data_IF_055957276888
#
_entry.id   IF_055957276888
#
_cell.length_a   1.000
_cell.length_b   1.000
_cell.length_c   1.000
_cell.angle_alpha   90.00
_cell.angle_beta   90.00
_cell.angle_gamma   90.00
#
_symmetry.space_group_name_H-M   'P 1'
#
loop_
_entity.id
_entity.type
_entity.pdbx_description
1 polymer ?
#
# COMPACT_ATOMS: atom_id res chain seq x y z
N UNK A 1 -24.96 7.69 -22.41
CA UNK A 1 -24.52 5.20 -21.89
C UNK A 1 -22.95 6.14 -21.71
N UNK A 2 -22.65 6.27 -20.46
CA UNK A 2 -21.31 6.57 -20.60
C UNK A 2 -20.61 4.96 -20.12
N UNK A 3 -19.26 5.33 -20.86
CA UNK A 3 -18.59 4.03 -21.31
C UNK A 3 -17.76 3.23 -20.03
N UNK A 4 -18.57 2.63 -19.35
CA UNK A 4 -17.86 1.69 -18.57
C UNK A 4 -16.31 0.44 -19.26
N UNK A 5 -15.85 1.57 -19.04
CA UNK A 5 -14.31 0.69 -19.14
C UNK A 5 -13.70 0.02 -18.11
N UNK A 6 -13.81 -1.11 -18.21
CA UNK A 6 -13.30 -1.84 -17.23
C UNK A 6 -12.36 -1.13 -16.01
N UNK A 7 -12.51 -1.79 -14.57
CA UNK A 7 -11.56 -1.21 -13.70
C UNK A 7 -9.84 -2.09 -13.55
N UNK A 8 -9.36 -1.62 -14.63
CA UNK A 8 -8.22 -2.06 -15.21
C UNK A 8 -6.86 -0.74 -14.31
N UNK A 9 -7.46 0.30 -14.62
CA UNK A 9 -6.54 1.45 -13.72
C UNK A 9 -6.53 1.06 -12.65
N UNK A 10 -7.87 0.93 -11.48
CA UNK A 10 -8.25 0.57 -10.06
C UNK A 10 -6.42 -0.30 -9.85
N UNK A 11 -6.07 -1.71 -10.40
CA UNK A 11 -4.46 -1.87 -10.33
C UNK A 11 -3.67 -1.58 -10.42
N UNK A 12 -3.48 -0.90 -11.37
CA UNK A 12 -2.00 0.29 -11.46
C UNK A 12 -2.01 1.34 -10.52
N UNK A 13 -3.54 1.49 -10.22
CA UNK A 13 -3.57 2.54 -9.37
C UNK A 13 -3.19 2.46 -7.70
N UNK A 14 -3.83 1.19 -7.36
CA UNK A 14 -3.62 0.25 -6.10
C UNK A 14 -2.09 0.14 -5.62
N UNK A 15 -1.40 -0.42 -6.87
CA UNK A 15 0.16 -0.26 -6.64
C UNK A 15 1.19 0.99 -6.56
N UNK A 16 0.41 1.84 -7.42
CA UNK A 16 0.82 3.28 -7.11
C UNK A 16 0.92 3.97 -5.67
N UNK A 17 -0.13 3.65 -5.26
CA UNK A 17 -0.68 4.03 -3.86
C UNK A 17 0.13 3.54 -2.88
N UNK A 18 -0.09 2.16 -3.08
CA UNK A 18 0.92 0.87 -1.95
C UNK A 18 2.27 2.00 -1.63
N UNK A 19 2.61 2.12 -3.67
CA UNK A 19 3.92 2.48 -3.16
C UNK A 19 4.46 3.68 -2.66
N UNK A 20 3.73 4.69 -2.80
CA UNK A 20 3.47 6.04 -2.23
C UNK A 20 3.26 6.63 -1.26
N UNK A 21 2.56 5.19 -0.46
CA UNK A 21 1.87 5.57 1.02
C UNK A 21 2.93 4.80 2.02
N UNK A 22 3.51 3.58 1.37
CA UNK A 22 5.11 3.23 1.81
C UNK A 22 6.21 3.90 2.03
N UNK A 23 6.51 4.90 0.68
CA UNK A 23 7.56 5.99 0.72
C UNK A 23 6.68 7.33 1.96
N UNK A 24 6.02 7.72 1.46
CA UNK A 24 5.57 8.75 2.61
C UNK A 24 5.73 7.84 4.27
N UNK A 25 5.17 6.97 4.89
CA UNK A 25 5.68 6.66 5.59
C UNK A 25 6.87 6.53 6.07
N UNK A 26 8.06 6.02 5.72
CA UNK A 26 9.62 5.66 5.77
C UNK A 26 10.04 7.24 5.90
N UNK A 27 9.83 8.11 5.30
CA UNK A 27 9.96 9.59 5.25
C UNK A 27 9.33 10.08 6.33
N UNK A 28 7.94 10.00 6.70
CA UNK A 28 7.53 10.62 8.51
C UNK A 28 7.56 9.85 9.52
N UNK A 29 8.42 8.95 9.37
CA UNK A 29 8.91 7.95 10.50
C UNK A 29 10.40 8.54 10.73
N UNK A 30 11.23 8.97 9.51
CA UNK A 30 12.61 9.84 9.75
C UNK A 30 12.35 10.69 10.17
N UNK A 31 11.54 11.55 10.01
CA UNK A 31 10.94 13.36 10.32
C UNK A 31 10.97 13.37 11.58
N UNK A 32 9.73 12.24 12.15
CA UNK A 32 9.06 11.64 13.61
C UNK A 32 10.74 11.55 14.92
N UNK A 33 11.41 10.85 13.75
CA UNK A 33 12.64 10.66 15.12
C UNK A 33 13.46 11.44 15.00
N UNK A 34 13.75 12.25 13.97
CA UNK A 34 14.97 13.41 13.91
C UNK A 34 14.18 14.85 14.64
N UNK A 35 13.01 14.93 14.83
CA UNK A 35 12.67 15.74 15.79
C UNK A 35 12.36 15.58 17.06
N UNK A 36 12.24 14.12 17.42
CA UNK A 36 12.38 13.42 18.72
C UNK A 36 13.46 13.66 19.25
N UNK A 37 14.24 13.15 18.47
CA UNK A 37 15.84 13.58 18.97
C UNK A 37 16.46 14.68 19.34
N UNK A 38 16.30 15.75 18.60
CA UNK A 38 16.51 17.29 18.47
C UNK A 38 15.74 17.82 20.10
N UNK A 39 14.27 17.31 20.19
CA UNK A 39 13.57 18.08 20.99
C UNK A 39 14.20 17.33 22.69
N UNK A 40 14.54 15.83 22.57
CA UNK A 40 15.09 15.36 23.49
C UNK A 40 16.69 15.97 24.23
N UNK A 41 17.01 16.65 22.58
CA UNK A 41 18.81 17.44 23.63
C UNK A 41 18.77 18.67 23.79
N UNK A 42 17.49 19.25 23.61
CA UNK A 42 17.02 20.99 24.34
C UNK A 42 16.30 20.59 25.53
N UNK A 43 15.62 19.46 25.40
CA UNK A 43 14.59 19.48 26.81
C UNK A 43 15.45 18.41 27.72
N UNK A 44 15.99 17.35 27.61
CA UNK A 44 16.57 16.79 28.94
C UNK A 44 17.79 17.01 29.79
N UNK A 45 18.30 17.92 28.89
CA UNK A 45 18.92 18.81 29.98
C UNK A 45 18.47 19.97 31.35
N UNK A 46 16.45 19.77 31.26
CA UNK A 46 16.28 20.38 32.07
C UNK A 46 14.71 19.48 32.60
N UNK A 47 14.21 18.98 32.05
CA UNK A 47 13.63 17.73 33.11
C UNK A 47 12.99 16.79 32.78
N UNK A 48 13.90 15.50 33.61
CA UNK A 48 13.15 14.12 33.25
C UNK A 48 12.00 13.60 33.06
N UNK A 49 10.90 14.45 33.62
CA UNK A 49 9.31 14.01 33.76
C UNK A 49 9.24 14.49 32.06
N UNK A 50 9.28 15.24 31.27
CA UNK A 50 9.34 15.68 29.97
C UNK A 50 9.80 14.69 28.79
N UNK A 51 11.04 14.55 29.34
CA UNK A 51 11.71 13.42 28.75
C UNK A 51 11.10 12.15 28.13
N UNK A 52 10.64 11.57 29.67
CA UNK A 52 9.84 10.22 29.65
C UNK A 52 8.50 10.68 28.74
N UNK A 53 7.39 11.91 28.93
CA UNK A 53 6.54 11.46 28.38
C UNK A 53 7.02 11.76 26.91
N UNK A 54 8.39 12.12 26.17
CA UNK A 54 8.63 12.74 24.60
C UNK A 54 8.94 11.09 24.23
N UNK A 55 9.27 9.97 24.56
CA UNK A 55 9.73 8.98 24.86
C UNK A 55 8.57 7.90 24.78
N UNK A 56 7.88 8.09 25.54
CA UNK A 56 6.20 7.32 25.56
C UNK A 56 5.66 7.43 24.55
N UNK A 57 5.15 8.62 24.17
CA UNK A 57 4.40 9.50 22.89
C UNK A 57 5.51 8.72 21.17
N UNK A 58 6.80 9.01 21.08
CA UNK A 58 7.52 8.30 20.43
C UNK A 58 6.93 6.80 19.82
N UNK A 59 7.38 5.59 20.92
CA UNK A 59 7.02 4.54 20.68
C UNK A 59 5.61 4.31 20.49
N UNK A 60 4.52 5.35 21.32
CA UNK A 60 3.00 4.97 20.81
C UNK A 60 3.17 5.54 19.81
N UNK A 61 4.03 6.69 18.95
CA UNK A 61 3.95 6.74 17.36
C UNK A 61 4.39 5.60 16.53
N UNK A 62 5.39 5.07 16.83
CA UNK A 62 6.29 3.89 16.05
C UNK A 62 5.39 2.90 16.09
N UNK A 63 4.56 2.17 17.13
CA UNK A 63 3.70 1.09 16.25
C UNK A 63 2.58 1.49 16.17
N UNK A 64 2.31 2.56 16.16
CA UNK A 64 0.62 3.64 15.38
C UNK A 64 1.19 3.54 13.74
N UNK A 65 2.05 3.45 13.58
CA UNK A 65 2.75 3.72 12.07
C UNK A 65 2.37 1.97 11.41
N UNK A 66 3.02 1.21 11.78
CA UNK A 66 2.54 -0.21 11.44
C UNK A 66 1.33 -0.49 11.41
N UNK A 67 0.08 -0.02 12.44
CA UNK A 67 -1.62 -0.01 12.50
C UNK A 67 -1.68 0.92 11.54
N UNK A 68 -1.41 2.27 11.31
CA UNK A 68 -1.74 3.10 10.17
C UNK A 68 -1.37 1.83 8.59
N UNK A 69 -0.08 1.42 8.48
CA UNK A 69 -0.07 0.78 7.13
C UNK A 69 -1.37 -0.18 6.69
N UNK A 70 -1.09 -1.09 7.65
CA UNK A 70 -2.14 -2.15 7.82
C UNK A 70 -4.06 -1.56 7.38
N UNK A 71 -4.00 -0.75 7.99
CA UNK A 71 -5.62 -0.11 7.91
C UNK A 71 -5.52 0.53 6.34
N UNK A 72 -4.52 1.44 6.04
CA UNK A 72 -4.60 1.91 4.59
C UNK A 72 -5.02 0.93 3.43
N UNK A 73 -3.47 0.03 3.88
CA UNK A 73 -3.35 -1.21 2.88
C UNK A 73 -4.59 -2.12 2.57
N UNK A 74 -5.04 -2.45 4.13
CA UNK A 74 -6.12 -3.34 3.83
C UNK A 74 -7.18 -2.37 3.17
N UNK A 75 -7.54 -0.99 3.62
CA UNK A 75 -8.86 -0.22 2.90
C UNK A 75 -8.73 -0.27 1.14
N UNK A 76 -7.42 -0.33 0.81
CA UNK A 76 -7.30 0.34 -0.90
C UNK A 76 -7.13 -1.55 -1.21
N UNK A 77 -7.04 -2.06 -0.89
CA UNK A 77 -7.17 -3.97 -1.23
C UNK A 77 -8.30 -3.97 -1.38
N UNK A 78 -9.92 -3.70 0.04
CA UNK A 78 -11.57 -3.50 -0.07
C UNK A 78 -11.47 -2.90 -1.24
N UNK A 79 -10.91 -1.52 -1.02
CA UNK A 79 -11.60 -0.94 -1.65
C UNK A 79 -11.83 -1.43 -3.67
N UNK A 80 -10.27 -2.16 -3.89
CA UNK A 80 -9.83 -2.67 -5.38
C UNK A 80 -11.34 -3.69 -5.30
N UNK A 81 -11.61 -4.67 -4.34
CA UNK A 81 -12.55 -5.28 -4.72
C UNK A 81 -13.97 -5.39 -4.69
N UNK A 82 -14.42 -4.36 -3.94
CA UNK A 82 -15.72 -3.59 -3.98
C UNK A 82 -15.92 -3.11 -5.30
N UNK A 83 -14.39 -2.42 -5.74
CA UNK A 83 -14.92 -1.77 -7.48
C UNK A 83 -14.90 -2.72 -7.97
N UNK A 84 -14.13 -4.04 -8.44
CA UNK A 84 -14.11 -4.82 -9.24
C UNK A 84 -15.40 -5.76 -9.29
N UNK A 85 -15.71 -6.00 -7.85
CA UNK A 85 -17.38 -6.46 -7.87
C UNK A 85 -18.36 -5.90 -8.28
N UNK A 86 -18.06 -4.50 -8.44
CA UNK A 86 -19.45 -3.51 -9.23
C UNK A 86 -19.04 -3.40 -10.51
N UNK A 87 -18.55 -3.48 -11.53
CA UNK A 87 -18.17 -3.80 -12.80
C UNK A 87 -18.23 -4.77 -13.25
N UNK A 88 -19.39 -4.68 -14.65
CA UNK A 88 -19.98 -5.62 -15.62
C UNK A 88 -18.94 -5.41 -16.45
N UNK A 89 -18.47 -6.84 -16.56
CA UNK A 89 -16.91 -7.51 -17.26
C UNK A 89 -17.25 -8.30 -18.71
N UNK A 90 -17.13 -8.03 -19.97
CA UNK A 90 -17.24 -9.00 -20.54
C UNK A 90 -16.12 -9.57 -21.03
N UNK A 91 -16.37 -11.13 -21.28
CA UNK A 91 -14.97 -12.01 -21.44
C UNK A 91 -13.95 -11.40 -22.28
N UNK A 92 -14.35 -10.42 -23.35
CA UNK A 92 -13.31 -10.39 -24.13
C UNK A 92 -12.46 -8.86 -23.65
N UNK A 93 -12.59 -8.35 -22.54
CA UNK A 93 -11.48 -7.79 -21.87
C UNK A 93 -10.52 -8.54 -21.31
N UNK A 94 -10.53 -9.59 -20.57
CA UNK A 94 -9.90 -10.45 -20.11
C UNK A 94 -8.22 -10.49 -20.90
N UNK A 95 -7.99 -10.84 -22.13
CA UNK A 95 -6.75 -10.02 -23.05
C UNK A 95 -6.28 -8.87 -22.42
N UNK A 96 -6.87 -8.15 -22.10
CA UNK A 96 -6.91 -6.31 -21.88
C UNK A 96 -5.77 -6.34 -20.69
N UNK A 97 -7.24 -6.91 -19.57
CA UNK A 97 -6.78 -7.22 -18.39
C UNK A 97 -4.99 -7.39 -18.00
N UNK A 98 -4.75 -8.70 -18.66
CA UNK A 98 -3.73 -9.37 -18.15
C UNK A 98 -2.43 -8.66 -19.10
N UNK A 99 -2.39 -7.64 -20.18
CA UNK A 99 -1.49 -6.39 -20.68
C UNK A 99 -1.26 -5.87 -19.57
N UNK A 100 -2.58 -5.08 -18.54
CA UNK A 100 -2.41 -4.42 -18.10
C UNK A 100 -2.00 -4.62 -16.68
N UNK A 101 -1.79 -5.93 -16.24
CA UNK A 101 -1.36 -6.40 -14.86
C UNK A 101 0.56 -6.74 -15.08
N UNK A 102 0.74 -6.96 -16.40
CA UNK A 102 2.08 -7.20 -16.69
C UNK A 102 2.70 -5.61 -16.87
N UNK A 103 1.76 -4.56 -17.33
CA UNK A 103 2.32 -3.11 -16.85
C UNK A 103 2.31 -2.87 -15.53
N UNK A 104 1.24 -3.24 -15.09
CA UNK A 104 1.27 -2.97 -13.37
C UNK A 104 2.08 -3.62 -12.44
N UNK A 105 3.31 -4.83 -12.91
CA UNK A 105 3.94 -5.68 -12.48
C UNK A 105 5.40 -4.88 -12.86
N UNK A 106 5.50 -4.22 -14.01
CA UNK A 106 6.81 -3.79 -14.18
C UNK A 106 7.02 -2.46 -13.38
N UNK A 107 5.79 -1.45 -13.80
CA UNK A 107 5.75 -0.32 -12.29
C UNK A 107 5.81 -0.77 -11.06
N UNK A 108 5.30 -2.12 -10.46
CA UNK A 108 5.90 -2.37 -9.12
C UNK A 108 7.02 -2.95 -9.02
N UNK A 109 7.62 -3.35 -10.24
CA UNK A 109 9.36 -4.23 -10.32
C UNK A 109 10.26 -2.36 -9.68
N UNK A 110 9.54 -1.02 -10.61
CA UNK A 110 10.61 0.50 -10.44
C UNK A 110 10.01 0.69 -8.86
N UNK A 111 8.93 0.95 -8.70
CA UNK A 111 8.73 0.80 -7.27
C UNK A 111 9.22 0.36 -6.17
N UNK A 112 9.38 -0.77 -6.21
CA UNK A 112 10.36 -1.78 -5.15
C UNK A 112 11.37 -1.75 -5.42
N UNK A 113 12.22 -0.78 -6.48
CA UNK A 113 13.62 -0.91 -6.52
C UNK A 113 13.95 0.62 -6.03
N UNK A 114 13.21 1.52 -6.38
CA UNK A 114 12.91 3.11 -5.51
C UNK A 114 12.84 2.77 -3.86
N UNK A 115 12.30 2.09 -3.70
CA UNK A 115 11.83 2.14 -2.03
C UNK A 115 13.02 1.61 -1.59
N UNK A 116 13.58 0.52 -2.32
CA UNK A 116 14.65 -0.48 -1.90
C UNK A 116 16.19 0.69 -1.73
N UNK A 117 16.51 1.78 -2.83
CA UNK A 117 17.38 2.70 -2.86
C UNK A 117 17.43 3.92 -1.86
N UNK A 118 15.69 3.74 -1.05
CA UNK A 118 15.60 4.90 0.06
C UNK A 118 16.49 3.86 0.90
N UNK A 119 15.55 2.76 1.39
CA UNK A 119 15.62 1.65 2.21
C UNK A 119 16.92 1.92 3.11
N UNK A 120 18.22 1.77 1.73
CA UNK A 120 19.29 1.32 2.02
C UNK A 120 20.11 2.89 2.58
N UNK A 121 19.62 3.83 2.32
CA UNK A 121 20.15 4.99 2.58
C UNK A 121 20.84 5.01 4.12
N UNK A 122 21.82 5.28 4.88
CA UNK A 122 22.13 5.56 6.28
C UNK A 122 21.57 6.59 7.04
N UNK A 123 21.01 6.79 6.53
CA UNK A 123 19.96 7.87 7.43
C UNK A 123 18.65 7.26 7.62
N UNK A 124 18.08 6.28 6.98
CA UNK A 124 16.69 5.83 6.96
C UNK A 124 16.67 4.38 8.02
N UNK A 125 17.73 3.58 8.16
CA UNK A 125 18.03 2.28 8.43
C UNK A 125 17.64 2.09 9.96
N UNK A 126 17.44 2.64 10.78
CA UNK A 126 16.84 2.60 11.93
C UNK A 126 15.41 3.33 11.50
N UNK A 127 14.91 3.29 11.17
CA UNK A 127 13.23 3.45 10.67
C UNK A 127 12.99 2.25 9.98
N UNK A 128 13.93 2.08 9.02
CA UNK A 128 13.72 0.86 8.43
C UNK A 128 13.74 -1.17 9.31
N UNK A 129 14.00 -0.88 10.32
CA UNK A 129 14.15 -1.73 11.65
C UNK A 129 12.94 -2.14 11.76
N UNK A 130 12.41 -0.98 12.20
CA UNK A 130 11.25 -0.70 12.61
C UNK A 130 9.52 -1.13 11.86
N UNK A 131 10.01 -1.26 10.24
CA UNK A 131 8.83 -0.88 9.44
C UNK A 131 8.61 -2.56 8.68
N UNK A 132 8.90 -3.85 9.21
CA UNK A 132 9.22 -4.73 9.26
C UNK A 132 7.84 -5.31 7.66
N UNK A 133 6.89 -5.04 7.81
CA UNK A 133 5.55 -5.67 7.20
C UNK A 133 5.63 -4.49 5.72
N UNK A 134 5.98 -3.21 5.49
CA UNK A 134 5.90 -2.53 5.08
C UNK A 134 7.12 -2.65 3.96
N UNK A 135 8.41 -3.14 4.56
CA UNK A 135 9.35 -3.80 3.93
C UNK A 135 9.17 -4.76 3.30
N UNK A 136 8.33 -6.05 3.83
CA UNK A 136 8.00 -7.54 3.32
C UNK A 136 7.21 -7.16 1.91
N UNK A 137 6.61 -5.94 2.13
CA UNK A 137 5.13 -5.94 1.10
C UNK A 137 5.95 -5.04 -0.23
N UNK A 138 6.99 -4.17 -0.19
CA UNK A 138 7.73 -3.27 -0.79
C UNK A 138 8.62 -4.10 -1.46
N UNK A 139 9.81 -4.78 -1.28
CA UNK A 139 10.35 -5.86 -1.57
C UNK A 139 9.49 -6.81 -2.37
N UNK A 140 8.66 -7.25 -2.18
CA UNK A 140 7.68 -8.08 -3.01
C UNK A 140 6.34 -7.62 -3.96
N UNK A 141 6.43 -6.51 -4.10
CA UNK A 141 5.22 -5.87 -4.36
C UNK A 141 4.64 -6.46 -6.00
N UNK A 142 6.30 -6.35 -6.55
CA UNK A 142 5.22 -7.22 -7.99
C UNK A 142 4.58 -8.46 -7.81
N UNK A 143 5.23 -9.28 -6.56
CA UNK A 143 4.26 -10.62 -6.98
C UNK A 143 2.93 -10.00 -5.75
N UNK A 144 3.16 -9.34 -5.08
CA UNK A 144 1.96 -9.09 -4.45
C UNK A 144 0.89 -8.72 -5.71
N UNK A 145 1.10 -6.87 -6.39
CA UNK A 145 0.61 -6.61 -7.47
C UNK A 145 -0.01 -8.29 -8.34
N UNK A 146 1.03 -9.23 -8.52
CA UNK A 146 0.69 -10.26 -9.08
C UNK A 146 -0.86 -11.37 -8.95
N UNK A 147 -0.75 -11.40 -7.58
CA UNK A 147 -1.70 -12.55 -6.69
C UNK A 147 -2.77 -11.63 -6.57
N UNK A 148 -2.90 -9.70 -6.69
CA UNK A 148 -3.86 -9.20 -6.47
C UNK A 148 -4.74 -8.98 -7.79
N UNK A 149 -3.72 -9.23 -9.04
CA UNK A 149 -4.13 -9.03 -10.19
C UNK A 149 -4.77 -9.86 -10.32
N UNK A 150 -4.89 -11.44 -10.09
CA UNK A 150 -5.23 -12.55 -10.31
C UNK A 150 -6.74 -12.47 -9.87
N UNK A 151 -6.78 -12.58 -7.92
CA UNK A 151 -7.44 -12.02 -7.66
C UNK A 151 -8.72 -11.43 -8.33
N UNK A 152 -8.38 -10.19 -8.26
CA UNK A 152 -8.76 -9.56 -8.80
C UNK A 152 -9.96 -9.92 -10.34
N UNK A 153 -9.07 -11.05 -11.30
CA UNK A 153 -9.78 -11.13 -12.51
C UNK A 153 -10.33 -12.05 -12.05
N UNK A 154 -10.67 -13.20 -11.05
CA UNK A 154 -11.04 -14.07 -10.67
C UNK A 154 -12.85 -13.24 -10.29
N UNK A 155 -12.41 -12.38 -8.69
CA UNK A 155 -13.53 -12.04 -9.05
C UNK A 155 -14.36 -11.13 -9.96
N UNK A 156 -13.62 -10.57 -10.93
CA UNK A 156 -14.62 -9.93 -12.15
C UNK A 156 -15.14 -10.77 -12.32
N UNK A 157 -14.75 -12.08 -13.09
CA UNK A 157 -15.40 -13.42 -14.08
C UNK A 157 -16.13 -14.16 -13.50
N UNK A 158 -15.95 -14.30 -12.06
CA UNK A 158 -16.63 -15.40 -11.06
C UNK A 158 -17.92 -14.87 -10.81
N UNK A 159 -19.19 -14.23 -11.44
CA UNK A 159 -20.24 -13.93 -11.09
C UNK A 159 -21.14 -14.18 -12.14
N UNK A 160 -22.00 -15.41 -11.48
CA UNK A 160 -23.06 -16.08 -12.52
C UNK A 160 -24.08 -15.02 -12.94
N UNK A 161 -23.78 -15.59 -14.37
CA UNK A 161 -25.09 -14.87 -15.18
C UNK A 161 -26.36 -15.05 -14.74
N UNK A 162 -27.30 -14.35 -13.97
CA UNK A 162 -28.43 -14.47 -13.33
C UNK A 162 -29.55 -14.11 -14.36
N UNK A 163 -28.95 -13.90 -15.08
CA UNK A 163 -30.08 -12.92 -16.10
C UNK A 163 -30.80 -14.16 -17.56
N UNK A 164 -31.02 -15.67 -17.36
CA UNK A 164 -31.57 -16.41 -18.49
C UNK A 164 -32.14 -17.09 -17.41
N UNK A 165 -33.34 -16.86 -16.54
CA UNK A 165 -34.22 -17.22 -16.28
C UNK A 165 -35.32 -16.76 -16.66
N UNK A 166 -35.71 -17.58 -18.11
CA UNK A 166 -37.19 -16.89 -18.20
C UNK A 166 -38.21 -16.75 -17.07
N UNK A 167 -39.00 -15.43 -16.85
CA UNK A 167 -39.88 -15.39 -16.62
C UNK A 167 -41.36 -16.04 -16.57
N UNK A 168 -41.28 -17.04 -16.08
CA UNK A 168 -42.61 -18.27 -16.29
C UNK A 168 -43.43 -17.60 -15.19
#
# INVERSE_FOLDING_TARGET
MKNKRGDFTGLLYLVVMIAATAMFLLIAGYIATQVSTAMNDKIGVLNNESSAAFDSTTNVARNSLSAVWFIVFGGLLLGLFITAWNIPSKPIYVPVFIILLVIAIIVGVAMSNAYEQLYASDKLEDIAGTQGSINFIMSNLPYTALIIGIITLIITYAKPKLEDAPLM
#
